data_IF_197251329461
#
_entry.id   IF_197251329461
#
_cell.length_a   1.000
_cell.length_b   1.000
_cell.length_c   1.000
_cell.angle_alpha   90.00
_cell.angle_beta   90.00
_cell.angle_gamma   90.00
#
_symmetry.space_group_name_H-M   'P 1'
#
loop_
_entity.id
_entity.type
_entity.pdbx_description
1 polymer ?
#
# COMPACT_ATOMS: atom_id res chain seq x y z
N UNK A 1 -14.16 -4.72 -42.50
CA UNK A 1 -13.42 -3.79 -41.79
C UNK A 1 -11.87 -3.88 -41.84
N UNK A 2 -10.65 -3.49 -42.06
CA UNK A 2 -9.72 -3.88 -41.55
C UNK A 2 -8.98 -3.90 -40.03
N UNK A 3 -9.03 -4.80 -39.13
CA UNK A 3 -9.39 -5.10 -37.64
C UNK A 3 -8.00 -3.85 -36.68
N UNK A 4 -6.84 -4.38 -37.67
CA UNK A 4 -5.62 -4.17 -37.26
C UNK A 4 -5.44 -2.43 -37.76
N UNK A 5 -5.64 -2.09 -38.67
CA UNK A 5 -5.83 -0.11 -39.13
C UNK A 5 -7.08 0.13 -38.15
N UNK A 6 -8.07 -0.68 -38.35
CA UNK A 6 -8.82 0.20 -37.41
C UNK A 6 -8.15 0.80 -35.56
N UNK A 7 -7.69 -0.66 -35.43
CA UNK A 7 -7.12 -0.04 -33.96
C UNK A 7 -6.00 0.46 -33.88
N UNK A 8 -4.90 0.75 -35.08
CA UNK A 8 -4.29 1.80 -34.89
C UNK A 8 -4.59 3.33 -35.09
N UNK A 9 -5.48 3.61 -36.23
CA UNK A 9 -6.10 4.51 -35.87
C UNK A 9 -7.14 5.00 -34.56
N UNK A 10 -7.41 4.40 -33.63
CA UNK A 10 -7.58 4.60 -32.51
C UNK A 10 -7.03 4.30 -31.31
N UNK A 11 -5.71 4.83 -31.37
CA UNK A 11 -4.68 5.03 -30.19
C UNK A 11 -4.76 6.17 -29.85
N UNK A 12 -4.72 5.82 -28.23
CA UNK A 12 -4.74 7.12 -27.33
C UNK A 12 -2.93 8.18 -27.57
N UNK A 13 -2.69 9.30 -26.60
CA UNK A 13 -1.52 9.88 -27.14
C UNK A 13 -0.25 9.15 -26.86
N UNK A 14 -0.23 7.78 -26.29
CA UNK A 14 1.07 7.01 -25.76
C UNK A 14 0.89 6.09 -26.50
N UNK A 15 -0.02 6.00 -27.88
CA UNK A 15 0.12 4.79 -29.10
C UNK A 15 -0.49 3.71 -28.27
N UNK A 16 -1.40 3.40 -27.78
CA UNK A 16 -2.13 1.97 -27.03
C UNK A 16 -3.64 2.51 -27.57
N UNK A 17 -4.41 1.32 -28.27
CA UNK A 17 -5.46 0.98 -28.46
C UNK A 17 -6.30 1.64 -27.62
N UNK A 18 -7.23 2.45 -27.46
CA UNK A 18 -8.22 2.39 -26.63
C UNK A 18 -10.03 2.66 -27.79
N UNK A 19 -10.54 2.07 -27.40
CA UNK A 19 -12.17 2.18 -27.80
C UNK A 19 -13.41 2.36 -27.02
N UNK A 20 -14.19 3.44 -27.19
CA UNK A 20 -15.01 3.28 -26.51
C UNK A 20 -16.64 2.53 -26.92
N UNK A 21 -17.57 2.34 -26.06
CA UNK A 21 -18.67 1.37 -25.75
C UNK A 21 -19.20 0.96 -27.38
N UNK A 22 -19.31 1.20 -28.05
CA UNK A 22 -20.15 1.45 -28.87
C UNK A 22 -18.81 0.89 -30.24
N UNK A 23 -17.35 1.19 -30.26
CA UNK A 23 -16.26 0.89 -31.03
C UNK A 23 -15.88 -0.78 -30.94
N UNK A 24 -16.22 -0.73 -29.12
CA UNK A 24 -15.25 -2.16 -28.95
C UNK A 24 -16.77 -3.23 -28.70
N UNK A 25 -18.25 -2.83 -28.99
CA UNK A 25 -19.30 -3.78 -29.11
C UNK A 25 -19.14 -3.80 -31.00
N UNK A 26 -18.91 -2.86 -31.48
CA UNK A 26 -18.87 -3.17 -33.05
C UNK A 26 -17.70 -4.18 -33.79
N UNK A 27 -16.42 -4.18 -32.96
CA UNK A 27 -15.60 -5.02 -33.35
C UNK A 27 -15.79 -6.38 -32.85
N UNK A 28 -16.44 -6.42 -31.66
CA UNK A 28 -16.98 -7.23 -31.30
C UNK A 28 -18.05 -8.31 -31.84
N UNK A 29 -18.82 -7.65 -32.79
CA UNK A 29 -19.80 -8.41 -33.61
C UNK A 29 -18.90 -8.44 -34.65
N UNK A 30 -17.68 -8.49 -34.91
CA UNK A 30 -17.83 -8.69 -36.39
C UNK A 30 -16.34 -9.42 -36.13
N UNK A 31 -15.66 -9.56 -35.22
CA UNK A 31 -14.65 -10.45 -34.96
C UNK A 31 -14.56 -11.43 -33.85
N UNK A 32 -14.26 -12.77 -33.71
CA UNK A 32 -14.34 -13.31 -32.71
C UNK A 32 -12.83 -12.74 -31.61
N UNK A 33 -13.08 -13.30 -30.25
CA UNK A 33 -12.20 -12.36 -29.78
C UNK A 33 -11.03 -12.98 -29.79
N UNK A 34 -10.65 -13.85 -30.41
CA UNK A 34 -9.42 -14.48 -30.30
C UNK A 34 -8.33 -14.19 -31.84
N UNK A 35 -9.62 -13.28 -32.34
CA UNK A 35 -8.87 -12.41 -33.65
C UNK A 35 -8.55 -11.13 -33.38
N UNK A 36 -9.66 -10.44 -32.68
CA UNK A 36 -9.14 -9.03 -31.18
C UNK A 36 -7.98 -9.33 -30.62
N UNK A 37 -7.50 -9.70 -29.84
CA UNK A 37 -6.64 -10.57 -28.83
C UNK A 37 -5.32 -10.32 -30.12
N UNK A 38 -5.26 -11.47 -31.10
CA UNK A 38 -4.27 -11.43 -31.83
C UNK A 38 -3.65 -10.17 -32.41
N UNK A 39 -4.95 -9.74 -32.87
CA UNK A 39 -4.72 -7.87 -33.23
C UNK A 39 -3.87 -7.16 -32.41
N UNK A 40 -4.26 -7.07 -31.26
CA UNK A 40 -3.66 -6.14 -30.29
C UNK A 40 -2.49 -6.92 -29.49
N UNK A 41 -2.13 -7.59 -29.61
CA UNK A 41 -1.13 -8.08 -29.48
C UNK A 41 0.30 -7.99 -30.66
N UNK A 42 -0.37 -7.94 -31.86
CA UNK A 42 0.49 -7.53 -33.02
C UNK A 42 0.79 -6.29 -32.69
N UNK A 43 -0.26 -5.63 -32.61
CA UNK A 43 0.16 -4.04 -32.46
C UNK A 43 0.72 -3.53 -31.27
N UNK A 44 0.91 -3.93 -30.40
CA UNK A 44 1.22 -3.80 -29.09
C UNK A 44 3.23 -4.27 -29.54
N UNK A 45 3.13 -5.30 -29.75
CA UNK A 45 4.60 -5.96 -30.65
C UNK A 45 5.47 -5.50 -31.93
N UNK A 46 4.47 -4.59 -32.47
CA UNK A 46 5.30 -3.56 -33.45
C UNK A 46 4.93 -2.36 -33.29
N UNK A 47 4.66 -1.71 -32.19
CA UNK A 47 4.60 -0.26 -32.20
C UNK A 47 5.24 0.18 -30.75
N UNK A 48 5.35 -0.95 -30.37
CA UNK A 48 6.16 -1.16 -28.68
C UNK A 48 5.27 0.28 -27.51
N UNK A 49 4.34 0.36 -27.70
CA UNK A 49 3.66 1.83 -27.04
C UNK A 49 4.15 1.01 -25.54
N UNK A 50 4.03 2.13 -24.11
CA UNK A 50 4.61 2.47 -22.83
C UNK A 50 3.50 1.64 -22.51
N UNK A 51 3.41 0.31 -21.34
CA UNK A 51 2.44 0.23 -20.48
C UNK A 51 1.55 1.24 -20.20
N UNK A 52 0.26 0.84 -20.40
CA UNK A 52 -0.80 2.20 -19.82
C UNK A 52 -0.86 1.66 -18.42
N UNK A 53 -0.77 3.24 -18.03
CA UNK A 53 -1.02 3.19 -16.66
C UNK A 53 -1.87 4.47 -16.30
N UNK A 54 -2.80 4.97 -15.58
CA UNK A 54 -3.20 6.02 -15.37
C UNK A 54 -2.45 7.30 -15.12
N UNK A 55 -2.74 8.07 -16.00
CA UNK A 55 -2.52 9.50 -16.31
C UNK A 55 -2.58 9.84 -14.98
N UNK A 56 -1.85 10.47 -14.27
CA UNK A 56 -2.19 11.17 -12.99
C UNK A 56 -1.55 12.77 -13.29
N UNK A 57 -2.32 13.66 -13.10
CA UNK A 57 -1.69 14.96 -13.46
C UNK A 57 -1.26 15.74 -11.87
N UNK A 58 -0.54 16.34 -12.55
CA UNK A 58 0.16 17.17 -10.48
C UNK A 58 -1.34 17.80 -9.93
N UNK A 59 -2.46 18.49 -11.12
CA UNK A 59 -3.52 18.99 -10.36
C UNK A 59 -3.95 17.97 -9.43
N UNK A 60 -4.57 16.62 -10.38
CA UNK A 60 -5.20 15.51 -8.96
C UNK A 60 -4.28 15.20 -8.18
N UNK A 61 -3.07 14.72 -8.14
CA UNK A 61 -2.26 14.67 -6.95
C UNK A 61 -2.17 15.58 -6.16
N UNK A 62 -2.18 17.22 -6.39
CA UNK A 62 -2.46 18.17 -5.45
C UNK A 62 -3.51 18.18 -4.83
N UNK A 63 -4.87 18.20 -5.78
CA UNK A 63 -6.29 18.13 -5.11
C UNK A 63 -6.26 16.90 -4.29
N UNK A 64 -5.65 15.07 -4.70
CA UNK A 64 -5.93 14.43 -3.52
C UNK A 64 -5.05 14.66 -2.25
N UNK A 65 -4.19 15.60 -2.48
CA UNK A 65 -2.99 16.13 -0.96
C UNK A 65 -4.25 16.72 -0.07
N UNK A 66 -5.12 17.95 -0.58
CA UNK A 66 -5.52 18.36 0.30
C UNK A 66 -6.79 18.00 0.40
N UNK A 67 -7.37 17.01 -0.46
CA UNK A 67 -8.39 16.33 0.26
C UNK A 67 -8.11 15.62 0.89
N UNK A 68 -7.25 14.67 0.97
CA UNK A 68 -6.22 13.87 3.01
C UNK A 68 -6.31 14.54 3.61
N UNK A 69 -5.24 16.02 3.69
CA UNK A 69 -5.30 16.85 4.76
C UNK A 69 -6.68 17.31 5.34
N UNK A 70 -7.54 17.46 4.82
CA UNK A 70 -8.95 18.42 5.35
C UNK A 70 -9.70 17.30 5.69
N UNK A 71 -9.51 16.14 5.54
CA UNK A 71 -10.81 15.22 5.25
C UNK A 71 -10.66 15.15 7.04
N UNK A 72 -12.04 14.56 7.34
CA UNK A 72 -12.11 13.70 9.23
C UNK A 72 -12.13 12.33 9.09
N UNK A 73 -11.11 11.98 9.80
CA UNK A 73 -11.03 10.34 9.64
C UNK A 73 -11.83 9.67 10.51
N UNK A 74 -12.77 10.35 11.38
CA UNK A 74 -13.60 9.69 12.65
C UNK A 74 -14.60 9.24 12.10
N UNK A 75 -15.73 9.69 10.90
CA UNK A 75 -16.33 9.06 9.90
C UNK A 75 -15.61 7.69 9.18
N UNK A 76 -14.67 7.46 9.09
CA UNK A 76 -13.77 6.24 8.63
C UNK A 76 -13.77 5.11 9.41
N UNK A 77 -13.76 5.20 10.98
CA UNK A 77 -13.49 4.05 11.37
C UNK A 77 -14.89 3.50 12.20
N UNK A 78 -14.82 2.16 12.08
CA UNK A 78 -15.91 1.60 12.69
C UNK A 78 -16.04 1.08 14.05
N UNK A 79 -16.22 1.00 15.24
CA UNK A 79 -15.95 0.43 16.08
C UNK A 79 -15.70 -1.22 16.02
N UNK A 80 -15.58 -2.25 16.70
CA UNK A 80 -15.39 -3.39 16.50
C UNK A 80 -16.96 -4.12 17.39
N UNK A 81 -17.76 -3.68 18.16
CA UNK A 81 -19.07 -4.38 18.54
C UNK A 81 -19.84 -3.94 17.03
N UNK A 82 -19.66 -2.94 16.15
CA UNK A 82 -20.64 -2.74 15.18
C UNK A 82 -20.51 -3.44 13.88
N UNK A 83 -19.54 -3.95 13.86
CA UNK A 83 -18.92 -4.81 12.71
C UNK A 83 -18.41 -6.07 12.91
N UNK A 84 -17.98 -6.71 14.47
CA UNK A 84 -17.68 -8.26 14.88
C UNK A 84 -18.60 -9.06 13.45
N UNK A 85 -19.74 -9.14 13.46
CA UNK A 85 -20.43 -9.84 12.59
C UNK A 85 -20.59 -10.10 11.42
N UNK A 86 -19.98 -8.50 10.82
CA UNK A 86 -19.97 -8.46 8.88
C UNK A 86 -18.29 -8.93 8.95
N UNK A 87 -17.14 -8.64 9.78
CA UNK A 87 -15.89 -9.73 9.41
C UNK A 87 -15.70 -10.92 9.10
N UNK A 88 -15.44 -11.02 8.32
CA UNK A 88 -15.44 -12.38 7.65
C UNK A 88 -14.78 -13.01 8.70
N UNK A 89 -15.23 -14.81 8.80
CA UNK A 89 -14.71 -15.86 9.91
C UNK A 89 -12.72 -16.09 9.34
N UNK A 90 -12.73 -15.86 8.32
CA UNK A 90 -11.39 -16.20 7.99
C UNK A 90 -10.23 -16.15 8.31
N UNK A 91 -10.23 -15.06 9.45
CA UNK A 91 -9.44 -15.20 10.40
C UNK A 91 -9.01 -15.99 11.42
N UNK A 92 -10.06 -17.30 11.42
CA UNK A 92 -9.40 -18.02 12.31
C UNK A 92 -8.31 -18.99 11.49
N UNK A 93 -7.97 -18.78 10.30
CA UNK A 93 -6.69 -19.06 9.73
C UNK A 93 -5.51 -18.43 9.89
N UNK A 94 -5.74 -17.31 10.56
CA UNK A 94 -4.40 -16.33 11.36
C UNK A 94 -4.24 -16.90 13.14
N UNK A 95 -2.83 -16.61 13.40
CA UNK A 95 -2.94 -17.21 14.76
C UNK A 95 -3.90 -16.41 15.70
N UNK A 96 -3.87 -15.19 15.63
CA UNK A 96 -4.89 -14.43 16.34
C UNK A 96 -6.32 -14.53 15.64
N UNK A 97 -7.36 -14.55 16.36
CA UNK A 97 -8.73 -14.45 16.22
C UNK A 97 -8.93 -12.68 16.21
N UNK A 98 -9.56 -11.61 15.33
CA UNK A 98 -9.71 -10.35 15.05
C UNK A 98 -10.72 -10.20 15.78
N UNK A 99 -12.23 -11.67 16.16
CA UNK A 99 -12.95 -11.22 16.97
C UNK A 99 -12.77 -11.01 18.44
N UNK A 100 -11.75 -11.86 19.06
CA UNK A 100 -11.21 -11.73 20.07
C UNK A 100 -10.26 -10.43 20.90
N UNK A 101 -9.77 -9.99 19.92
CA UNK A 101 -8.89 -8.71 20.02
C UNK A 101 -9.05 -7.54 19.31
N UNK A 102 -10.56 -7.30 18.91
CA UNK A 102 -10.55 -6.50 17.62
C UNK A 102 -10.75 -5.04 18.61
N UNK A 103 -10.44 -3.99 17.37
CA UNK A 103 -10.49 -2.69 17.82
C UNK A 103 -11.51 -1.62 17.11
N UNK A 104 -11.58 -2.19 15.98
CA UNK A 104 -12.55 -1.50 14.82
C UNK A 104 -11.66 -1.77 13.39
N UNK A 105 -12.52 -0.93 12.52
CA UNK A 105 -12.31 -1.66 11.35
C UNK A 105 -11.99 0.16 10.58
N UNK A 106 -11.09 0.62 9.85
CA UNK A 106 -11.03 1.35 9.19
C UNK A 106 -11.43 1.80 7.66
N UNK A 107 -12.44 1.70 7.49
CA UNK A 107 -12.94 1.98 6.05
C UNK A 107 -12.14 2.95 5.03
N UNK A 108 -12.00 2.20 3.96
CA UNK A 108 -10.89 2.64 2.86
C UNK A 108 -11.56 3.18 1.47
N UNK A 109 -11.14 4.42 1.17
CA UNK A 109 -11.43 4.79 -0.68
C UNK A 109 -10.40 4.73 -1.07
N UNK A 110 -10.36 4.84 -2.19
CA UNK A 110 -9.37 5.12 -3.25
C UNK A 110 -9.09 6.85 -3.78
N UNK A 111 -9.91 7.59 -3.00
CA UNK A 111 -9.90 8.88 -3.62
C UNK A 111 -8.66 9.64 -3.20
N UNK A 112 -7.75 9.12 -2.18
CA UNK A 112 -6.27 9.65 -1.51
C UNK A 112 -5.02 9.03 -2.39
N UNK A 113 -5.65 7.74 -2.95
CA UNK A 113 -4.48 7.41 -3.90
C UNK A 113 -3.76 8.18 -4.78
N UNK A 114 -4.10 8.69 -5.30
CA UNK A 114 -3.15 10.02 -6.32
C UNK A 114 -1.90 10.37 -5.41
N UNK A 115 -2.11 11.02 -4.46
CA UNK A 115 -1.20 11.84 -3.72
C UNK A 115 0.36 11.06 -4.06
N UNK A 116 -0.09 9.38 -3.47
CA UNK A 116 1.52 8.77 -3.23
C UNK A 116 1.92 8.02 -5.28
N UNK A 117 0.73 8.02 -5.53
CA UNK A 117 0.74 7.15 -7.26
C UNK A 117 1.61 8.21 -8.40
N UNK A 118 1.10 9.58 -8.44
CA UNK A 118 1.70 10.55 -8.68
C UNK A 118 3.27 10.06 -8.80
N UNK A 119 3.90 9.91 -7.79
CA UNK A 119 5.28 9.93 -8.00
C UNK A 119 5.89 7.86 -8.14
N UNK A 120 4.97 6.99 -7.29
CA UNK A 120 5.53 5.80 -7.28
C UNK A 120 4.64 4.82 -8.35
N UNK A 121 3.75 5.10 -8.52
CA UNK A 121 2.87 4.30 -9.84
C UNK A 121 3.97 3.07 -10.20
N UNK A 122 4.25 3.99 -11.39
CA UNK A 122 5.30 3.16 -12.57
C UNK A 122 6.41 2.34 -11.66
N UNK A 123 6.59 2.56 -10.54
CA UNK A 123 7.66 1.45 -9.80
C UNK A 123 7.00 0.67 -9.23
N UNK A 124 5.74 0.95 -8.84
CA UNK A 124 4.81 -0.38 -8.08
C UNK A 124 4.65 -1.14 -9.47
N UNK A 125 4.01 -0.67 -10.54
CA UNK A 125 3.81 -1.95 -11.61
C UNK A 125 4.39 -2.47 -12.74
N UNK A 126 5.93 -1.74 -11.97
CA UNK A 126 7.16 -2.61 -12.57
C UNK A 126 7.74 -3.74 -10.72
N UNK A 127 6.84 -4.09 -10.08
CA UNK A 127 7.20 -4.85 -9.13
C UNK A 127 7.05 -6.20 -9.45
N UNK A 128 7.78 -7.44 -9.34
CA UNK A 128 7.17 -8.70 -9.13
C UNK A 128 6.74 -8.88 -7.97
N UNK A 129 6.29 -10.57 -8.14
CA UNK A 129 5.77 -10.91 -6.82
C UNK A 129 6.66 -12.41 -7.16
N UNK A 130 6.53 -13.33 -6.29
CA UNK A 130 7.06 -14.93 -6.04
C UNK A 130 5.91 -15.46 -7.77
N UNK A 131 6.64 -15.91 -8.47
CA UNK A 131 6.00 -16.81 -9.32
C UNK A 131 5.33 -16.05 -10.26
N UNK A 132 5.32 -14.73 -10.37
CA UNK A 132 4.32 -14.14 -11.26
C UNK A 132 5.72 -12.29 -11.27
N UNK A 133 5.28 -12.05 -12.86
CA UNK A 133 5.88 -11.21 -13.38
C UNK A 133 5.11 -10.10 -13.41
N UNK A 134 5.38 -8.41 -12.97
CA UNK A 134 4.79 -7.17 -13.13
C UNK A 134 3.80 -7.01 -14.41
N UNK A 135 3.04 -6.32 -14.78
CA UNK A 135 2.51 -6.01 -15.72
C UNK A 135 3.38 -5.22 -17.28
N UNK A 136 3.97 -4.36 -15.95
CA UNK A 136 5.76 -3.40 -17.21
C UNK A 136 6.60 -4.51 -17.99
N UNK A 137 6.58 -5.83 -16.81
CA UNK A 137 7.39 -6.65 -17.61
C UNK A 137 6.83 -7.43 -18.63
N UNK A 138 5.66 -7.90 -18.28
CA UNK A 138 5.19 -8.58 -19.57
C UNK A 138 4.15 -7.87 -20.69
N UNK A 139 4.11 -6.25 -20.52
CA UNK A 139 3.90 -6.01 -21.82
C UNK A 139 5.27 -5.34 -22.62
N UNK A 140 6.64 -5.14 -22.00
CA UNK A 140 7.31 -4.89 -22.54
C UNK A 140 8.26 -5.68 -22.98
N UNK A 141 7.52 -7.10 -22.54
CA UNK A 141 8.73 -8.48 -23.07
C UNK A 141 7.49 -8.98 -23.71
N UNK A 142 6.19 -8.62 -24.34
CA UNK A 142 5.11 -9.59 -24.66
C UNK A 142 4.95 -10.83 -24.05
N UNK A 143 5.02 -10.90 -22.59
CA UNK A 143 5.17 -12.43 -21.57
C UNK A 143 4.04 -12.18 -21.36
N UNK A 144 3.24 -13.52 -22.11
CA UNK A 144 1.96 -13.90 -21.79
C UNK A 144 0.38 -12.99 -21.36
N UNK A 145 0.75 -11.69 -22.72
CA UNK A 145 0.30 -10.98 -23.47
C UNK A 145 -1.92 -11.29 -23.65
N UNK A 146 -1.26 -12.91 -24.26
CA UNK A 146 -2.81 -13.57 -24.96
C UNK A 146 -3.65 -13.83 -23.30
N UNK A 147 -3.29 -13.93 -21.99
CA UNK A 147 -4.37 -14.18 -20.61
C UNK A 147 -4.49 -12.89 -20.47
N UNK A 148 -3.49 -11.51 -20.38
CA UNK A 148 -3.98 -9.79 -20.49
C UNK A 148 -4.71 -9.58 -21.13
N UNK A 149 -5.32 -9.82 -22.52
CA UNK A 149 -6.16 -9.34 -23.59
C UNK A 149 -7.66 -10.30 -23.05
N UNK A 150 -7.46 -11.55 -23.11
CA UNK A 150 -8.77 -12.48 -22.75
C UNK A 150 -9.37 -12.13 -21.44
N UNK A 151 -8.44 -11.64 -20.48
CA UNK A 151 -9.32 -11.06 -18.93
C UNK A 151 -10.14 -9.86 -19.56
N UNK A 152 -10.03 -9.18 -20.89
CA UNK A 152 -10.93 -7.95 -20.76
C UNK A 152 -12.46 -8.74 -21.21
N UNK A 153 -12.53 -9.64 -21.79
CA UNK A 153 -13.89 -10.18 -21.56
C UNK A 153 -14.54 -10.82 -20.20
N UNK A 154 -13.48 -11.76 -19.46
CA UNK A 154 -13.58 -12.31 -17.99
C UNK A 154 -14.24 -11.54 -17.48
N UNK A 155 -13.74 -10.03 -17.20
CA UNK A 155 -14.56 -9.08 -16.70
C UNK A 155 -15.60 -8.42 -16.63
N UNK A 156 -15.81 -8.72 -18.02
CA UNK A 156 -17.09 -8.13 -18.96
C UNK A 156 -17.19 -6.32 -19.01
N UNK A 157 -15.85 -6.03 -19.60
CA UNK A 157 -15.31 -4.51 -19.97
C UNK A 157 -16.17 -4.31 -21.23
N UNK A 158 -16.71 -3.47 -21.19
CA UNK A 158 -17.60 -2.90 -22.18
C UNK A 158 -16.43 -1.70 -23.23
N UNK A 159 -15.71 -1.17 -23.18
CA UNK A 159 -14.80 -0.87 -23.60
C UNK A 159 -13.16 -1.44 -23.45
N UNK A 160 -12.34 -0.55 -24.08
CA UNK A 160 -10.94 -0.75 -24.24
C UNK A 160 -10.43 0.61 -23.72
N UNK A 161 -10.36 0.76 -22.33
CA UNK A 161 -9.78 2.14 -21.84
C UNK A 161 -8.72 1.70 -21.32
N UNK A 162 -7.76 2.65 -20.48
CA UNK A 162 -6.36 2.34 -19.69
C UNK A 162 -7.15 1.33 -18.46
N UNK A 163 -8.74 1.91 -17.56
CA UNK A 163 -8.86 1.41 -17.02
C UNK A 163 -8.86 -0.23 -17.03
N UNK A 164 -9.38 -0.31 -18.02
CA UNK A 164 -9.73 -1.86 -18.85
C UNK A 164 -8.56 -2.65 -18.77
N UNK A 165 -7.20 -2.05 -19.04
CA UNK A 165 -6.01 -2.78 -19.22
C UNK A 165 -6.00 -3.18 -17.93
N UNK A 166 -5.76 -2.32 -16.84
CA UNK A 166 -5.19 -2.11 -15.50
C UNK A 166 -6.09 -2.96 -14.90
N UNK A 167 -7.41 -3.39 -15.40
CA UNK A 167 -8.45 -4.39 -14.19
C UNK A 167 -8.19 -6.01 -15.25
N UNK A 168 -7.23 -6.02 -16.07
CA UNK A 168 -7.05 -6.93 -17.06
C UNK A 168 -5.48 -7.66 -16.51
N UNK A 169 -4.87 -6.81 -16.23
CA UNK A 169 -3.66 -7.08 -15.72
C UNK A 169 -3.70 -7.59 -13.64
N UNK A 170 -5.16 -6.96 -12.95
CA UNK A 170 -5.15 -7.76 -11.63
C UNK A 170 -5.19 -9.03 -11.87
N UNK A 171 -5.89 -9.78 -13.03
CA UNK A 171 -6.52 -11.25 -13.29
C UNK A 171 -4.94 -12.19 -13.49
N UNK A 172 -4.63 -11.54 -14.60
CA UNK A 172 -3.11 -11.90 -15.41
C UNK A 172 -1.95 -11.45 -15.03
N UNK A 173 -1.56 -10.64 -14.30
CA UNK A 173 -0.29 -10.28 -13.54
C UNK A 173 -0.48 -9.88 -12.01
N UNK A 174 0.51 -9.94 -11.64
CA UNK A 174 0.70 -9.43 -10.01
C UNK A 174 0.73 -8.05 -10.26
N UNK A 175 -0.09 -6.87 -9.23
CA UNK A 175 0.21 -5.72 -9.10
C UNK A 175 0.56 -5.76 -7.77
N UNK A 176 1.78 -5.16 -7.48
CA UNK A 176 2.24 -4.65 -5.58
C UNK A 176 0.93 -3.52 -5.47
N UNK A 177 0.64 -4.09 -4.63
CA UNK A 177 -0.70 -3.31 -3.45
C UNK A 177 -0.12 -1.95 -2.72
N UNK A 178 -1.54 -0.54 -3.44
CA UNK A 178 -0.57 0.22 -2.71
C UNK A 178 -1.63 0.35 -1.68
N UNK A 179 -0.32 0.76 -0.32
CA UNK A 179 -1.29 1.35 0.73
C UNK A 179 -2.38 2.42 0.35
N UNK A 180 -2.86 2.88 1.84
CA UNK A 180 -3.66 3.83 2.08
C UNK A 180 -3.25 4.76 2.80
N UNK A 181 -2.65 6.27 1.97
CA UNK A 181 -2.17 6.98 3.31
C UNK A 181 -3.14 7.67 4.29
N UNK A 182 -4.47 7.36 4.18
CA UNK A 182 -5.40 7.75 5.13
C UNK A 182 -5.68 6.98 6.67
N UNK A 183 -5.36 5.45 6.55
CA UNK A 183 -4.72 5.08 7.52
C UNK A 183 -3.84 5.61 8.55
N UNK A 184 -2.29 5.66 7.48
CA UNK A 184 -1.49 6.22 8.44
C UNK A 184 -1.64 7.75 8.85
N UNK A 185 -2.20 8.59 8.30
CA UNK A 185 -2.82 9.74 8.74
C UNK A 185 -3.84 9.46 10.14
N UNK A 186 -4.61 8.63 9.94
CA UNK A 186 -5.36 8.31 11.02
C UNK A 186 -4.59 7.42 12.52
N UNK A 187 -3.88 6.81 12.35
CA UNK A 187 -2.81 6.60 13.11
C UNK A 187 -1.97 7.66 13.88
N UNK A 188 -1.24 8.33 13.36
CA UNK A 188 -0.68 9.32 13.85
C UNK A 188 -1.66 10.27 14.12
N UNK A 189 -3.07 10.91 13.94
CA UNK A 189 -3.75 11.18 14.47
C UNK A 189 -4.29 10.49 16.08
N UNK A 190 -4.58 9.53 15.97
CA UNK A 190 -5.41 9.47 17.42
C UNK A 190 -4.18 8.89 18.38
N UNK A 191 -2.79 8.55 18.27
CA UNK A 191 -2.03 8.88 18.62
C UNK A 191 -1.13 10.04 19.21
N UNK A 192 -1.90 11.02 18.84
CA UNK A 192 -1.68 12.88 18.55
C UNK A 192 0.07 12.73 18.63
N UNK A 193 0.79 11.74 17.57
CA UNK A 193 1.93 11.81 17.45
C UNK A 193 2.88 13.14 16.84
N UNK A 194 3.76 13.25 17.39
CA UNK A 194 4.92 14.32 16.81
C UNK A 194 6.07 13.88 16.07
N UNK A 195 6.21 13.05 16.64
CA UNK A 195 7.56 12.36 15.49
C UNK A 195 7.26 10.63 15.44
N UNK A 196 7.21 10.23 14.44
CA UNK A 196 7.22 9.22 13.32
C UNK A 196 8.11 8.34 12.90
N UNK A 197 8.24 6.72 13.11
CA UNK A 197 9.13 6.31 12.95
C UNK A 197 8.63 5.05 11.49
N UNK A 198 8.87 4.43 10.42
CA UNK A 198 8.54 3.98 9.47
C UNK A 198 9.56 3.01 8.89
N UNK A 199 10.10 1.61 9.20
CA UNK A 199 10.65 1.10 8.70
C UNK A 199 10.60 0.06 7.48
N UNK A 200 9.58 0.77 7.06
CA UNK A 200 9.75 0.02 5.35
C UNK A 200 8.93 0.89 4.88
N UNK A 201 9.18 2.62 4.44
CA UNK A 201 8.73 3.40 4.07
C UNK A 201 7.96 3.11 2.41
N UNK A 202 7.87 1.92 1.67
CA UNK A 202 7.29 1.71 0.85
C UNK A 202 7.01 2.32 -1.01
N UNK A 203 5.81 2.70 -0.87
CA UNK A 203 5.22 3.60 -1.64
C UNK A 203 4.94 4.60 -1.63
N UNK A 204 5.76 5.30 -0.48
CA UNK A 204 5.02 6.73 -0.14
C UNK A 204 4.05 7.06 0.76
N UNK A 205 2.52 6.09 1.10
CA UNK A 205 1.95 6.64 1.40
C UNK A 205 1.91 6.50 3.13
N UNK A 206 2.30 6.49 3.47
CA UNK A 206 2.64 6.43 5.02
C UNK A 206 3.16 8.28 5.22
N UNK A 207 4.25 8.30 4.28
CA UNK A 207 5.26 9.58 4.11
C UNK A 207 4.09 10.94 4.05
N UNK A 208 2.65 10.42 2.71
CA UNK A 208 1.57 11.47 2.31
C UNK A 208 0.63 11.29 4.00
N UNK A 209 0.51 10.62 4.38
CA UNK A 209 -0.21 10.19 5.64
C UNK A 209 0.51 11.62 6.61
N UNK A 210 1.70 10.90 6.64
CA UNK A 210 2.57 12.12 8.03
C UNK A 210 2.15 13.46 7.35
N UNK A 211 2.51 13.84 6.15
CA UNK A 211 2.30 15.35 5.42
C UNK A 211 1.15 15.71 5.90
N UNK A 212 0.27 14.83 5.65
CA UNK A 212 -1.52 15.33 5.85
C UNK A 212 -1.81 15.26 7.53
N UNK A 213 -0.89 15.21 8.44
CA UNK A 213 -1.57 15.16 9.99
C UNK A 213 -1.04 16.09 10.53
N UNK A 214 -0.46 16.29 11.83
CA UNK A 214 -0.54 16.87 13.10
C UNK A 214 1.04 16.72 14.11
N UNK A 215 1.58 15.82 12.86
CA UNK A 215 2.83 15.25 13.17
C UNK A 215 3.96 15.96 12.70
N UNK A 216 5.12 16.24 12.94
CA UNK A 216 6.10 17.57 13.09
C UNK A 216 7.25 17.16 12.50
N UNK A 217 7.70 15.55 12.67
CA UNK A 217 8.94 14.86 12.26
C UNK A 217 8.66 13.10 11.99
N UNK A 218 9.22 12.97 10.67
CA UNK A 218 9.32 11.46 10.00
C UNK A 218 10.46 11.07 9.64
N UNK A 219 10.90 10.02 10.46
CA UNK A 219 12.10 9.14 9.92
C UNK A 219 12.09 7.75 9.31
N UNK A 220 12.71 7.60 8.32
CA UNK A 220 12.28 6.04 7.67
C UNK A 220 13.21 5.31 6.89
N UNK A 221 13.25 4.51 6.38
CA UNK A 221 14.20 3.65 6.02
C UNK A 221 13.82 2.27 5.07
N UNK A 222 14.32 2.64 3.66
CA UNK A 222 13.84 1.85 2.87
C UNK A 222 14.77 1.58 1.82
N UNK A 223 15.61 -0.18 1.47
CA UNK A 223 16.48 -0.32 0.95
C UNK A 223 16.35 -0.07 -0.56
N UNK A 224 15.27 0.42 -0.87
CA UNK A 224 15.43 0.51 -3.01
C UNK A 224 15.33 1.95 -2.93
N UNK A 225 16.62 2.01 -3.89
CA UNK A 225 17.75 3.19 -4.66
C UNK A 225 16.02 3.69 -5.45
N UNK A 226 15.19 3.40 -6.13
CA UNK A 226 14.46 3.76 -7.09
C UNK A 226 13.67 4.57 -6.06
N UNK A 227 12.67 3.90 -5.16
CA UNK A 227 11.58 4.87 -4.67
C UNK A 227 12.26 5.89 -3.10
N UNK A 228 13.55 5.59 -2.99
CA UNK A 228 14.23 6.60 -2.41
C UNK A 228 14.28 8.09 -2.63
N UNK A 229 14.63 8.15 -4.29
CA UNK A 229 14.41 9.31 -4.90
C UNK A 229 13.16 9.97 -5.33
N UNK A 230 12.37 8.88 -5.23
CA UNK A 230 10.97 9.55 -5.27
C UNK A 230 10.16 9.72 -3.95
N UNK A 231 10.58 9.47 -2.81
CA UNK A 231 10.29 10.12 -1.53
C UNK A 231 11.07 11.68 -1.50
N UNK A 232 12.34 11.88 -1.60
CA UNK A 232 13.00 12.98 -1.61
C UNK A 232 12.02 14.03 -2.55
N UNK A 233 11.36 13.62 -4.57
CA UNK A 233 10.79 14.26 -4.89
C UNK A 233 9.35 14.75 -4.22
N UNK A 234 9.23 13.70 -3.85
CA UNK A 234 7.44 13.75 -2.76
C UNK A 234 7.75 14.81 -2.08
N UNK A 235 8.75 14.88 -0.89
CA UNK A 235 8.58 15.74 0.20
C UNK A 235 8.92 17.12 -0.38
N UNK A 236 9.55 17.14 -1.30
CA UNK A 236 9.98 18.59 -1.61
C UNK A 236 8.09 19.43 -2.66
N UNK A 237 7.39 18.36 -3.05
CA UNK A 237 6.76 18.75 -3.38
C UNK A 237 5.73 19.54 -2.10
N UNK A 238 5.75 18.34 -0.65
CA UNK A 238 4.55 18.85 -0.28
C UNK A 238 4.65 19.68 0.66
N UNK A 239 6.37 20.36 1.06
CA UNK A 239 6.45 21.16 1.43
C UNK A 239 5.86 22.15 1.04
N UNK A 240 6.08 22.77 -0.28
CA UNK A 240 5.57 23.35 -0.94
C UNK A 240 3.94 23.85 -1.20
N UNK A 241 3.57 22.60 -0.97
CA UNK A 241 2.20 22.72 -0.57
C UNK A 241 1.39 23.45 0.66
N UNK A 242 1.99 23.42 1.61
CA UNK A 242 2.07 23.91 2.90
C UNK A 242 2.83 25.36 2.85
N UNK A 243 3.53 25.20 1.83
CA UNK A 243 3.94 27.09 2.20
C UNK A 243 5.55 26.57 2.75
N UNK A 244 6.21 26.16 2.32
CA UNK A 244 7.64 25.76 2.38
C UNK A 244 8.57 26.10 1.92
N UNK A 245 9.60 25.98 2.69
CA UNK A 245 10.76 26.81 1.65
C UNK A 245 11.92 25.36 2.23
N UNK A 246 11.97 24.21 2.27
CA UNK A 246 12.95 23.45 2.99
C UNK A 246 14.31 24.12 2.72
N UNK A 247 15.33 23.41 3.44
CA UNK A 247 16.27 23.30 3.79
C UNK A 247 16.72 21.51 3.26
N UNK A 248 17.75 21.66 2.32
CA UNK A 248 17.79 19.94 2.24
C UNK A 248 19.52 19.25 2.46
N UNK A 249 19.67 18.30 2.78
CA UNK A 249 20.87 17.79 3.01
C UNK A 249 20.46 16.07 2.22
N UNK A 250 21.50 15.84 1.04
CA UNK A 250 21.28 14.39 0.51
C UNK A 250 22.16 13.81 -0.45
N UNK A 251 22.38 13.09 0.25
CA UNK A 251 23.61 12.06 -0.76
C UNK A 251 22.94 10.77 -0.82
N UNK A 252 23.59 9.54 -1.70
CA UNK A 252 23.15 8.17 -2.14
C UNK A 252 22.67 7.80 -1.29
N UNK A 253 22.99 7.70 0.63
CA UNK A 253 22.04 6.36 1.43
C UNK A 253 21.22 7.64 2.54
N UNK A 254 21.18 8.95 2.25
CA UNK A 254 20.19 9.49 3.18
C UNK A 254 19.68 11.03 2.23
N UNK A 255 18.76 11.23 3.07
CA UNK A 255 18.46 12.59 3.14
C UNK A 255 17.69 13.19 4.37
N UNK A 256 18.03 14.91 4.58
CA UNK A 256 16.86 15.18 5.05
C UNK A 256 16.50 16.36 4.28
N UNK A 257 14.93 16.71 4.42
CA UNK A 257 14.20 17.62 4.06
C UNK A 257 13.54 18.71 5.45
N UNK A 258 14.02 19.86 5.40
CA UNK A 258 13.35 20.45 6.76
C UNK A 258 13.12 21.78 6.73
N UNK A 259 11.61 21.73 6.23
CA UNK A 259 10.74 23.04 5.92
C UNK A 259 9.93 23.22 6.83
N UNK A 260 8.58 23.03 6.69
CA UNK A 260 7.46 22.83 7.91
C UNK A 260 7.37 21.96 8.71
N UNK A 261 7.75 20.44 7.68
CA UNK A 261 8.06 19.33 8.61
C UNK A 261 9.50 19.11 8.48
N UNK A 262 9.86 18.09 9.30
CA UNK A 262 11.05 17.07 9.09
C UNK A 262 10.71 16.13 8.82
N UNK A 263 11.92 15.72 7.98
CA UNK A 263 11.54 14.13 7.23
C UNK A 263 13.23 13.93 7.18
N UNK A 264 13.74 12.76 7.65
CA UNK A 264 14.83 11.94 7.31
C UNK A 264 14.59 10.32 7.26
N UNK A 265 15.18 9.96 5.99
CA UNK A 265 14.98 8.98 4.87
C UNK A 265 16.56 8.46 4.62
N UNK A 266 16.78 7.21 5.69
CA UNK A 266 17.76 6.65 4.94
C UNK A 266 17.84 5.22 3.86
N UNK A 267 18.46 4.91 2.87
CA UNK A 267 18.65 4.13 2.04
C UNK A 267 19.50 3.33 2.49
N UNK A 268 18.61 2.17 3.51
CA UNK A 268 19.19 0.61 3.77
C UNK A 268 18.30 -0.15 4.91
N UNK A 269 18.73 -1.66 4.40
CA UNK A 269 17.51 -2.58 5.08
C UNK A 269 17.29 -1.80 6.71
N UNK A 270 16.07 -2.13 7.11
CA UNK A 270 15.78 -1.59 8.25
C UNK A 270 16.64 -2.14 9.93
N UNK A 271 16.86 -3.96 9.11
CA UNK A 271 17.78 -4.22 10.55
C UNK A 271 19.24 -3.95 10.49
N UNK A 272 19.65 -3.66 9.32
CA UNK A 272 21.12 -2.85 9.38
C UNK A 272 21.29 -1.15 9.66
N UNK A 273 20.20 -0.94 9.74
CA UNK A 273 19.15 0.78 10.42
C UNK A 273 20.43 0.94 11.67
N UNK A 274 20.98 1.93 12.28
CA UNK A 274 21.57 2.48 13.48
C UNK A 274 19.95 3.05 14.06
N UNK A 275 19.72 2.61 15.13
CA UNK A 275 18.49 3.58 15.94
C UNK A 275 18.85 4.20 17.01
N UNK A 276 20.15 3.96 17.15
CA UNK A 276 20.45 5.09 18.40
C UNK A 276 20.68 6.47 17.73
N UNK A 277 20.47 6.58 16.69
CA UNK A 277 20.29 8.37 15.80
C UNK A 277 18.87 8.82 15.96
N UNK A 278 17.93 7.99 16.34
CA UNK A 278 16.47 7.83 16.37
C UNK A 278 16.19 8.83 17.82
N UNK A 279 15.30 10.10 17.59
CA UNK A 279 14.79 10.43 19.06
C UNK A 279 13.71 9.91 19.26
N UNK A 280 12.94 10.21 20.51
CA UNK A 280 12.12 9.29 21.31
C UNK A 280 11.14 9.30 20.02
N UNK A 281 10.30 8.02 19.75
CA UNK A 281 9.28 7.60 19.04
C UNK A 281 8.07 7.84 19.68
N UNK A 282 6.95 9.02 19.25
CA UNK A 282 5.72 8.77 19.66
C UNK A 282 4.62 7.74 18.84
N UNK A 283 4.94 7.49 17.56
CA UNK A 283 4.21 6.74 16.89
C UNK A 283 5.21 5.13 15.46
N UNK A 284 5.33 4.63 15.86
CA UNK A 284 5.78 3.27 15.08
C UNK A 284 4.76 3.20 13.82
N UNK A 285 4.55 3.21 12.98
CA UNK A 285 3.90 2.94 11.58
C UNK A 285 4.63 2.02 10.64
N UNK A 286 4.43 0.70 10.63
CA UNK A 286 5.33 0.13 9.09
C UNK A 286 4.22 -1.06 8.94
N UNK A 287 4.38 -1.25 7.37
CA UNK A 287 4.03 -2.36 6.93
C UNK A 287 5.24 -3.22 5.94
N UNK A 288 5.83 -4.59 6.73
CA UNK A 288 6.97 -4.87 6.17
C UNK A 288 6.58 -5.17 5.14
N UNK A 289 7.71 -5.89 4.36
CA UNK A 289 7.61 -6.75 3.55
C UNK A 289 7.46 -8.38 3.49
N UNK A 290 6.40 -8.43 3.24
CA UNK A 290 5.66 -9.50 3.61
C UNK A 290 6.74 -10.80 3.19
N UNK A 291 6.70 -11.97 4.06
CA UNK A 291 8.06 -13.39 3.47
C UNK A 291 7.21 -13.59 2.08
N UNK A 292 7.77 -14.07 0.95
CA UNK A 292 7.62 -14.60 -0.07
C UNK A 292 6.35 -13.81 -1.04
N UNK A 293 5.81 -12.56 -0.67
CA UNK A 293 4.90 -11.85 -1.63
C UNK A 293 5.82 -10.97 -2.22
N UNK A 294 6.27 -10.30 -2.34
CA UNK A 294 6.53 -9.16 -3.43
C UNK A 294 8.02 -8.99 -3.42
N UNK A 295 8.67 -9.03 -4.68
CA UNK A 295 9.86 -8.73 -4.59
C UNK A 295 10.24 -7.38 -5.51
N UNK A 296 10.40 -6.75 -4.03
CA UNK A 296 10.64 -5.33 -4.88
C UNK A 296 12.04 -5.04 -5.57
N UNK A 297 12.28 -3.80 -6.18
CA UNK A 297 13.54 -3.48 -6.97
C UNK A 297 14.50 -4.41 -7.59
N UNK A 298 13.42 -5.88 -7.69
CA UNK A 298 13.99 -6.54 -9.37
C UNK A 298 15.52 -6.17 -10.21
N UNK A 299 14.89 -5.11 -10.38
CA UNK A 299 15.98 -4.22 -11.98
C UNK A 299 17.06 -3.20 -10.93
N UNK A 300 16.54 -3.00 -9.91
CA UNK A 300 17.77 -1.45 -8.80
C UNK A 300 19.23 -2.01 -9.11
N UNK A 301 19.77 -1.19 -8.66
CA UNK A 301 20.90 -1.34 -8.31
C UNK A 301 21.49 -1.99 -6.95
N UNK A 302 20.29 -2.01 -5.79
CA UNK A 302 20.25 -2.67 -4.27
C UNK A 302 19.43 -3.25 -4.11
N UNK A 303 19.32 -4.63 -5.64
CA UNK A 303 18.46 -5.27 -5.59
C UNK A 303 18.59 -6.53 -4.23
N UNK A 304 19.53 -6.52 -4.13
CA UNK A 304 20.40 -7.63 -3.52
C UNK A 304 20.34 -6.93 -1.65
N UNK A 305 20.03 -5.86 -1.27
CA UNK A 305 19.42 -5.44 -0.08
C UNK A 305 18.35 -5.56 0.18
N UNK A 306 17.34 -5.66 -0.32
CA UNK A 306 16.03 -6.21 -0.23
C UNK A 306 15.51 -7.83 0.34
N UNK A 307 14.43 -7.81 1.07
CA UNK A 307 14.31 -8.87 2.12
C UNK A 307 14.06 -10.33 1.71
N UNK A 308 13.35 -10.03 0.75
CA UNK A 308 13.52 -11.32 -0.64
C UNK A 308 14.63 -11.86 -1.47
N UNK A 309 16.02 -11.16 -1.37
CA UNK A 309 17.16 -11.45 -1.79
C UNK A 309 17.80 -12.35 -0.45
N UNK A 310 17.51 -11.30 0.32
CA UNK A 310 18.59 -11.52 2.20
C UNK A 310 17.93 -13.19 2.65
N UNK A 311 16.73 -13.26 2.50
CA UNK A 311 16.15 -14.29 3.37
C UNK A 311 15.10 -15.28 2.34
N UNK A 312 15.46 -16.27 2.36
CA UNK A 312 14.82 -17.69 2.03
C UNK A 312 14.10 -18.49 2.41
N UNK A 313 14.60 -18.19 3.63
CA UNK A 313 13.62 -19.16 4.26
C UNK A 313 12.48 -18.46 5.97
N UNK A 314 11.06 -18.72 5.97
CA UNK A 314 10.60 -17.96 6.52
C UNK A 314 11.17 -17.58 8.31
N UNK A 315 12.10 -18.68 9.04
CA UNK A 315 12.90 -18.07 9.90
C UNK A 315 14.42 -17.78 9.63
N UNK A 316 14.42 -17.55 8.52
CA UNK A 316 15.55 -16.59 8.43
C UNK A 316 15.17 -15.19 8.38
N UNK A 317 13.69 -14.84 7.84
CA UNK A 317 13.38 -13.96 7.53
C UNK A 317 13.23 -13.28 8.93
N UNK A 318 12.37 -14.48 9.54
CA UNK A 318 11.42 -13.86 10.89
C UNK A 318 12.61 -13.51 11.94
N UNK A 319 13.81 -14.63 12.16
CA UNK A 319 14.58 -14.25 12.87
C UNK A 319 15.98 -13.25 12.68
N UNK A 320 16.32 -12.79 11.45
CA UNK A 320 17.23 -11.60 10.78
C UNK A 320 16.51 -10.55 10.36
N UNK A 321 15.15 -10.60 10.18
CA UNK A 321 14.69 -9.29 9.67
C UNK A 321 13.56 -8.66 10.76
N UNK A 322 12.52 -9.58 10.65
CA UNK A 322 11.22 -8.92 11.40
C UNK A 322 10.94 -9.11 13.07
N UNK A 323 11.33 -9.51 13.60
CA UNK A 323 11.58 -9.72 14.82
C UNK A 323 12.58 -8.57 15.38
N UNK A 324 14.20 -8.63 14.77
CA UNK A 324 14.94 -8.01 15.27
C UNK A 324 14.71 -6.23 15.09
N UNK A 325 13.99 -6.14 13.82
CA UNK A 325 13.41 -4.53 13.41
C UNK A 325 12.15 -4.15 14.15
N UNK A 326 11.23 -4.95 14.34
CA UNK A 326 10.21 -4.58 15.88
C UNK A 326 10.59 -4.19 16.54
N UNK A 327 11.78 -5.55 17.86
CA UNK A 327 12.36 -5.09 18.58
C UNK A 327 13.10 -3.79 19.10
N UNK A 328 13.72 -3.25 17.34
CA UNK A 328 14.44 -1.74 17.78
C UNK A 328 13.40 -0.83 17.82
N UNK A 329 12.80 -0.97 17.12
CA UNK A 329 11.50 -0.16 17.07
C UNK A 329 10.44 0.09 18.26
N UNK A 330 10.95 -1.08 18.79
CA UNK A 330 9.69 -1.12 20.30
C UNK A 330 10.72 -0.26 21.26
N UNK A 331 11.87 -0.40 21.40
CA UNK A 331 13.39 0.02 22.11
C UNK A 331 13.22 1.44 21.68
N UNK A 332 13.06 2.33 20.43
CA UNK A 332 12.99 3.37 19.88
C UNK A 332 11.99 4.86 20.53
N UNK A 333 10.70 3.80 20.94
CA UNK A 333 9.36 4.52 21.29
C UNK A 333 10.06 5.59 22.87
N UNK A 334 8.64 6.34 23.09
CA UNK A 334 8.69 7.20 23.95
C UNK A 334 8.11 6.60 25.07
N UNK A 335 7.96 6.73 26.26
CA UNK A 335 7.43 5.86 27.02
C UNK A 335 5.68 5.57 26.94
N UNK A 336 4.94 6.76 26.31
CA UNK A 336 3.85 6.91 25.54
C UNK A 336 3.74 6.43 24.63
N UNK A 337 4.74 5.55 23.69
CA UNK A 337 4.54 5.35 21.95
C UNK A 337 3.62 4.37 21.93
N UNK A 338 3.59 4.32 20.56
CA UNK A 338 2.73 3.12 20.10
C UNK A 338 3.55 2.65 19.07
N UNK A 339 3.27 1.05 18.89
CA UNK A 339 3.91 0.87 17.24
C UNK A 339 2.66 -0.45 16.80
N UNK A 340 2.67 -0.11 15.37
CA UNK A 340 1.44 -0.24 14.71
C UNK A 340 2.21 -1.29 13.09
N UNK A 341 1.85 -2.81 13.53
CA UNK A 341 2.29 -3.34 12.30
C UNK A 341 1.27 -3.86 11.37
N UNK A 342 1.01 -3.77 10.41
CA UNK A 342 0.47 -4.10 9.15
C UNK A 342 0.94 -5.41 8.80
N UNK A 343 0.45 -6.38 9.14
CA UNK A 343 1.34 -7.94 8.16
C UNK A 343 -0.33 -8.52 8.21
N UNK A 344 0.02 -9.57 7.29
CA UNK A 344 -0.44 -10.62 7.64
C UNK A 344 -0.26 -12.29 7.36
N UNK A 345 -0.52 -13.20 7.99
CA UNK A 345 -0.05 -14.64 8.32
C UNK A 345 0.38 -15.01 6.68
N UNK A 346 1.67 -14.87 6.34
CA UNK A 346 1.61 -15.42 5.29
C UNK A 346 1.32 -16.71 4.93
N UNK A 347 0.92 -16.80 3.53
CA UNK A 347 0.75 -18.09 2.85
C UNK A 347 1.05 -18.95 1.62
N UNK A 348 2.05 -19.88 2.03
CA UNK A 348 3.08 -20.19 1.15
C UNK A 348 2.52 -21.71 0.69
N UNK A 349 2.20 -21.47 -0.45
CA UNK A 349 0.99 -23.32 -0.78
C UNK A 349 0.41 -23.33 -0.32
N UNK A 350 0.21 -24.38 0.74
CA UNK A 350 -0.75 -25.24 1.90
C UNK A 350 -0.70 -25.05 3.33
N UNK A 351 1.02 -24.20 3.24
CA UNK A 351 1.67 -23.72 4.72
C UNK A 351 1.47 -22.35 4.76
N UNK A 352 0.62 -22.46 5.81
CA UNK A 352 0.35 -21.07 6.89
C UNK A 352 1.56 -20.61 7.91
N UNK A 353 2.71 -19.21 8.02
CA UNK A 353 3.44 -19.25 8.61
C UNK A 353 2.67 -18.01 9.54
N UNK A 354 2.57 -18.11 11.09
CA UNK A 354 1.80 -17.29 12.29
C UNK A 354 2.79 -16.16 12.54
N UNK A 355 2.79 -15.43 11.65
CA UNK A 355 4.09 -13.64 11.54
C UNK A 355 3.13 -12.92 12.68
N UNK A 356 2.14 -12.89 12.96
CA UNK A 356 1.57 -12.03 14.02
C UNK A 356 1.57 -12.75 15.37
N UNK A 357 1.58 -13.73 15.38
CA UNK A 357 1.98 -14.58 17.01
C UNK A 357 3.11 -14.79 17.48
N UNK A 358 4.01 -14.99 16.11
CA UNK A 358 5.53 -14.46 16.56
C UNK A 358 6.05 -12.94 17.45
N UNK A 359 5.09 -11.89 16.35
CA UNK A 359 5.33 -10.44 16.70
C UNK A 359 4.70 -10.34 17.67
N UNK A 360 3.47 -10.81 18.43
CA UNK A 360 2.79 -10.33 19.57
C UNK A 360 4.35 -11.03 20.93
N UNK A 361 3.93 -12.43 20.89
CA UNK A 361 4.89 -13.18 22.27
C UNK A 361 6.03 -12.62 21.97
N UNK A 362 6.87 -12.19 21.15
CA UNK A 362 8.22 -11.43 21.01
C UNK A 362 8.22 -10.33 21.64
N UNK A 363 6.87 -9.21 21.22
CA UNK A 363 6.98 -8.13 21.90
C UNK A 363 6.37 -7.56 23.47
N UNK A 364 5.72 -8.79 23.53
CA UNK A 364 5.01 -8.75 24.89
C UNK A 364 6.18 -9.50 25.67
N UNK A 365 7.42 -10.37 25.45
CA UNK A 365 7.96 -10.28 26.13
C UNK A 365 8.88 -9.48 26.75
N UNK A 366 8.96 -8.95 25.50
CA UNK A 366 10.24 -7.62 26.01
C UNK A 366 9.56 -6.06 26.54
N UNK A 367 8.08 -6.17 26.94
CA UNK A 367 7.35 -5.58 28.23
C UNK A 367 6.03 -4.91 27.13
N UNK A 368 5.68 -4.90 26.17
CA UNK A 368 5.32 -4.35 25.61
C UNK A 368 3.68 -4.48 25.95
N UNK A 369 2.57 -4.17 25.95
CA UNK A 369 1.42 -3.93 26.11
C UNK A 369 0.55 -4.49 24.76
N UNK A 370 -0.35 -5.68 24.39
CA UNK A 370 -0.39 -5.74 23.04
C UNK A 370 -1.96 -4.92 23.39
N UNK A 371 -2.57 -4.59 22.65
CA UNK A 371 -3.44 -3.59 22.60
C UNK A 371 -4.67 -3.72 22.06
N UNK A 372 -4.54 -5.03 21.18
CA UNK A 372 -5.29 -5.78 20.06
C UNK A 372 -5.15 -5.28 18.41
N UNK A 373 -5.83 -5.46 17.67
CA UNK A 373 -5.67 -5.22 16.19
C UNK A 373 -6.83 -4.01 15.26
N UNK A 374 -6.52 -3.51 14.49
CA UNK A 374 -7.29 -2.47 14.18
C UNK A 374 -7.61 -3.42 12.45
N UNK A 375 -8.89 -3.51 11.96
CA UNK A 375 -8.68 -4.11 10.57
C UNK A 375 -8.95 -2.67 9.74
N UNK A 376 -7.31 -2.88 8.72
CA UNK A 376 -8.04 -1.81 7.25
C UNK A 376 -8.46 -2.64 6.38
N UNK A 377 -10.13 -2.42 6.16
CA UNK A 377 -10.70 -2.85 4.42
C UNK A 377 -10.04 -2.89 3.38
N UNK A 378 -10.30 -3.93 3.30
CA UNK A 378 -9.44 -4.41 2.06
C UNK A 378 -10.48 -4.81 0.79
N UNK A 379 -10.53 -4.42 -0.46
CA UNK A 379 -11.61 -5.35 -1.59
C UNK A 379 -11.34 -6.28 -1.67
N UNK A 380 -12.39 -7.11 -1.55
CA UNK A 380 -12.38 -8.69 -2.16
C UNK A 380 -12.07 -9.05 -3.47
N UNK A 381 -11.25 -10.27 -3.52
CA UNK A 381 -11.08 -10.07 -5.25
C UNK A 381 -12.26 -10.98 -5.56
N UNK A 382 -12.72 -11.33 -6.22
CA UNK A 382 -13.68 -11.69 -7.69
C UNK A 382 -13.68 -13.21 -7.12
N UNK A 383 -14.48 -13.97 -6.56
CA UNK A 383 -14.25 -15.54 -6.16
C UNK A 383 -15.33 -16.05 -7.01
N UNK A 384 -15.19 -17.27 -7.91
CA UNK A 384 -16.42 -18.43 -7.45
C UNK A 384 -17.41 -18.58 -6.46
N UNK A 385 -18.53 -18.03 -6.02
CA UNK A 385 -18.57 -18.07 -4.57
C UNK A 385 -20.32 -18.55 -4.86
N UNK A 386 -20.46 -19.71 -4.33
CA UNK A 386 -22.17 -20.60 -4.74
C UNK A 386 -22.98 -19.39 -4.22
N UNK A 387 -22.57 -18.88 -2.74
CA UNK A 387 -23.39 -17.56 -2.14
C UNK A 387 -23.08 -16.33 -2.48
N UNK A 388 -23.43 -15.87 -3.32
CA UNK A 388 -23.36 -14.14 -3.68
C UNK A 388 -23.56 -13.15 -2.78
N UNK A 389 -24.92 -13.22 -2.10
CA UNK A 389 -25.53 -12.29 -0.89
C UNK A 389 -25.07 -12.88 0.45
N UNK A 390 -24.41 -13.71 0.18
CA UNK A 390 -23.62 -14.14 2.33
C UNK A 390 -22.27 -13.14 2.08
N UNK A 391 -21.31 -13.55 0.66
CA UNK A 391 -20.64 -12.65 0.43
C UNK A 391 -20.19 -11.46 0.16
N UNK A 392 -21.32 -10.63 -0.19
CA UNK A 392 -21.45 -9.10 -0.39
C UNK A 392 -21.71 -8.82 0.82
N UNK A 393 -21.81 -9.08 2.01
CA UNK A 393 -22.56 -8.40 3.25
C UNK A 393 -20.97 -8.89 3.83
N UNK A 394 -20.12 -9.23 3.71
CA UNK A 394 -18.69 -9.66 4.75
C UNK A 394 -17.55 -8.72 4.27
N UNK A 395 -17.14 -8.31 5.36
CA UNK A 395 -15.93 -6.88 5.52
C UNK A 395 -14.50 -7.87 5.17
N UNK A 396 -14.03 -7.74 4.15
CA UNK A 396 -12.30 -8.60 4.23
C UNK A 396 -11.50 -7.25 4.83
N UNK A 397 -10.66 -7.73 5.89
CA UNK A 397 -9.61 -7.12 6.59
C UNK A 397 -8.35 -7.43 6.41
N UNK A 398 -7.66 -6.03 6.39
CA UNK A 398 -6.47 -6.50 6.63
C UNK A 398 -5.45 -5.77 8.31
N UNK A 399 -5.19 -6.97 9.14
CA UNK A 399 -4.65 -6.76 10.62
C UNK A 399 -3.47 -5.61 10.24
N UNK A 400 -4.00 -4.69 11.34
CA UNK A 400 -3.04 -4.01 12.13
C UNK A 400 -2.84 -4.07 13.54
N UNK A 401 -1.28 -4.76 13.73
CA UNK A 401 -1.51 -5.23 14.86
C UNK A 401 -1.02 -4.16 15.93
N UNK A 402 -1.86 -3.51 17.26
CA UNK A 402 -1.03 -2.30 18.25
C UNK A 402 -0.29 -2.47 19.47
N UNK A 403 0.48 -2.15 19.43
CA UNK A 403 1.41 -2.12 21.17
C UNK A 403 1.71 -1.23 21.70
N UNK A 404 1.78 -1.22 22.69
CA UNK A 404 2.47 0.61 23.43
C UNK A 404 3.22 -0.28 24.53
N UNK A 405 3.93 0.94 25.06
CA UNK A 405 4.71 1.02 26.14
C UNK A 405 4.44 1.10 27.16
N UNK A 406 2.94 1.91 27.15
CA UNK A 406 1.98 2.06 28.21
C UNK A 406 1.00 0.72 28.66
N UNK A 407 1.31 0.78 30.40
CA UNK A 407 0.84 -0.52 31.21
C UNK A 407 -0.97 -0.34 31.29
N UNK A 408 -1.43 0.84 30.87
CA UNK A 408 -2.95 1.14 30.77
C UNK A 408 -3.51 1.00 29.55
N UNK A 409 -4.40 0.79 30.29
CA UNK A 409 -5.84 0.34 29.26
C UNK A 409 -5.61 0.77 27.89
N UNK A 410 -5.92 0.58 26.58
CA UNK A 410 -5.85 1.42 25.16
C UNK A 410 -7.00 2.32 24.95
N UNK A 411 -7.49 3.26 25.30
CA UNK A 411 -8.11 4.02 25.30
C UNK A 411 -8.66 4.57 23.72
N UNK A 412 -7.36 5.07 23.46
CA UNK A 412 -6.95 6.01 22.43
C UNK A 412 -8.09 6.38 21.50
N UNK A 413 -8.61 5.32 20.72
CA UNK A 413 -9.58 5.50 19.77
C UNK A 413 -10.69 5.53 20.53
N UNK A 414 -11.24 5.73 21.22
CA UNK A 414 -12.03 5.88 22.27
C UNK A 414 -12.34 7.70 22.26
N UNK A 415 -11.10 7.77 22.93
CA UNK A 415 -10.23 8.99 23.41
C UNK A 415 -10.59 10.09 21.68
N UNK A 416 -9.76 9.29 20.92
CA UNK A 416 -10.15 10.33 19.68
C UNK A 416 -11.21 10.41 18.91
N UNK A 417 -12.36 9.63 18.88
CA UNK A 417 -13.37 9.58 18.96
C UNK A 417 -14.48 10.37 19.61
N UNK A 418 -14.20 10.63 20.64
CA UNK A 418 -14.40 12.09 21.38
C UNK A 418 -14.31 13.41 21.25
N UNK A 419 -13.39 13.17 21.12
CA UNK A 419 -12.81 14.71 21.05
C UNK A 419 -13.43 15.45 19.95
N UNK A 420 -13.82 16.81 20.25
CA UNK A 420 -14.66 17.80 19.47
C UNK A 420 -16.18 16.88 20.08
N UNK A 421 -16.17 16.10 21.06
CA UNK A 421 -17.95 16.15 21.50
C UNK A 421 -17.81 17.18 22.55
N UNK A 422 -17.30 17.40 23.20
CA UNK A 422 -16.90 18.81 24.20
C UNK A 422 -16.61 19.99 24.13
N UNK A 423 -16.35 20.41 22.36
CA UNK A 423 -16.57 21.82 21.97
C UNK A 423 -17.79 22.30 21.59
N UNK A 424 -18.64 21.38 21.48
CA UNK A 424 -20.34 21.88 21.25
C UNK A 424 -20.98 22.27 22.25
N UNK A 425 -20.37 21.93 23.39
CA UNK A 425 -21.14 22.29 25.21
C UNK A 425 -20.78 23.71 25.37
N UNK A 426 -19.54 24.36 25.07
CA UNK A 426 -19.40 25.16 25.22
C UNK A 426 -19.03 26.70 24.30
N UNK A 427 -19.75 26.56 23.44
CA UNK A 427 -20.44 27.20 21.88
C UNK A 427 -21.58 28.01 22.15
#
# INVERSE_FOLDING_TARGET
>A
MNLNQYLLDNRNQNGVPILNEQQWSDINAQFDKETIVAALIDIIVKTKPPCPLRDISFADMQKSFWDLSLSDLKTTFQQHDEVKDLVLEKFEDYGRKYATHGLGVIQMGSQFNNVSNYFHQELRYNCDAWGYKSPIYRWDNNDNLRSVFLALWRLGNKELSVSSYISSFRLSAYIATQFKPQVAKFLYQITNAKTVFDSSCGWGDRLAGFYSSDADEYYGTDPNDQTFEKYYEQCLVYERFLGGRPKTVKDDKHFIVQGVKRVEIHRCPAEDFDYSILPKIDCAFTSPPYFATEKYNTTGKHSNEQSWARYTTYEEWRDGFYLPVNQKTFDSLSDNGYQFVNIMDPKIKTKRYYASDDLIDNLTERGATFCGQMGMRIMQRPKNVENLDEFMHKIYIEPIWCFSKKKDEFNLVNDYMNTGALDNFFG
#
